data_IF_259433605253
#
_entry.id   IF_259433605253
#
_cell.length_a   1.000
_cell.length_b   1.000
_cell.length_c   1.000
_cell.angle_alpha   90.00
_cell.angle_beta   90.00
_cell.angle_gamma   90.00
#
_symmetry.space_group_name_H-M   'P 1'
#
loop_
_entity.id
_entity.type
_entity.pdbx_description
1 polymer ?
#
# COMPACT_ATOMS: atom_id res chain seq x y z
N UNK A 1 -14.99 24.81 -6.55
CA UNK A 1 -15.68 23.15 -6.33
C UNK A 1 -14.47 22.65 -5.48
N UNK A 2 -14.43 21.60 -4.42
CA UNK A 2 -13.78 21.58 -3.53
C UNK A 2 -13.01 19.97 -4.21
N UNK A 3 -11.55 19.51 -4.18
CA UNK A 3 -10.86 18.17 -4.28
C UNK A 3 -11.80 16.90 -3.53
N UNK A 4 -12.26 15.97 -4.09
CA UNK A 4 -12.98 14.63 -3.39
C UNK A 4 -12.02 13.86 -2.14
N UNK A 5 -10.44 14.46 -2.56
CA UNK A 5 -9.49 13.83 -1.63
C UNK A 5 -9.51 11.86 -1.51
N UNK A 6 -9.86 11.20 -2.64
CA UNK A 6 -10.00 9.87 -2.96
C UNK A 6 -8.61 9.44 -3.45
N UNK A 7 -8.03 8.74 -2.51
CA UNK A 7 -6.90 7.97 -2.90
C UNK A 7 -6.93 6.83 -4.13
N UNK A 8 -8.47 6.69 -4.67
CA UNK A 8 -8.27 5.44 -5.76
C UNK A 8 -8.30 5.94 -6.79
N UNK A 9 -7.24 5.18 -7.69
CA UNK A 9 -7.23 5.49 -9.07
C UNK A 9 -8.56 5.78 -10.04
N UNK A 10 -9.64 4.65 -9.82
CA UNK A 10 -10.27 4.29 -10.62
C UNK A 10 -11.36 4.92 -10.04
N UNK A 11 -12.02 6.08 -8.97
CA UNK A 11 -12.70 6.92 -8.72
C UNK A 11 -12.46 8.62 -9.28
N UNK A 12 -10.65 9.03 -8.82
CA UNK A 12 -10.78 10.27 -9.27
C UNK A 12 -9.00 10.21 -9.58
N UNK A 13 -8.76 9.97 -10.89
CA UNK A 13 -7.24 9.82 -11.29
C UNK A 13 -6.71 11.03 -10.78
N UNK A 14 -7.20 12.31 -10.85
CA UNK A 14 -6.67 13.55 -10.52
C UNK A 14 -6.49 13.54 -9.02
N UNK A 15 -7.57 12.86 -8.39
CA UNK A 15 -6.75 13.32 -7.02
C UNK A 15 -6.09 12.13 -6.42
N UNK A 16 -5.94 10.80 -6.83
CA UNK A 16 -5.23 9.59 -6.98
C UNK A 16 -3.51 10.11 -6.50
N UNK A 17 -3.70 10.75 -7.97
CA UNK A 17 -2.09 10.89 -8.52
C UNK A 17 -1.61 12.15 -7.31
N UNK A 18 -1.82 12.80 -7.35
CA UNK A 18 -1.71 14.01 -6.22
C UNK A 18 -1.44 12.83 -4.97
N UNK A 19 -2.27 12.12 -4.19
CA UNK A 19 -2.11 11.46 -3.54
C UNK A 19 -0.66 10.24 -3.76
N UNK A 20 -0.34 9.86 -4.37
CA UNK A 20 0.74 9.13 -4.77
C UNK A 20 1.72 9.93 -4.68
N UNK A 21 1.94 10.87 -5.55
CA UNK A 21 2.91 11.97 -5.39
C UNK A 21 3.64 11.87 -3.46
N UNK A 22 2.25 12.84 -2.62
CA UNK A 22 2.33 12.75 -1.27
C UNK A 22 3.32 11.98 -0.98
N UNK A 23 2.61 10.91 -1.13
CA UNK A 23 2.74 9.00 -0.56
C UNK A 23 4.59 9.09 -1.03
N UNK A 24 4.74 9.53 -2.45
CA UNK A 24 6.37 9.34 -2.69
C UNK A 24 7.06 10.26 -2.06
N UNK A 25 6.62 11.26 -1.65
CA UNK A 25 7.65 12.34 -1.23
C UNK A 25 7.91 12.38 0.49
N UNK A 26 7.13 11.49 1.11
CA UNK A 26 6.83 11.07 2.20
C UNK A 26 7.99 9.39 2.84
N UNK A 27 8.13 8.96 1.64
CA UNK A 27 8.63 7.95 1.71
C UNK A 27 9.92 7.89 0.86
N UNK A 28 10.26 9.30 0.37
CA UNK A 28 12.04 9.52 -0.53
C UNK A 28 12.66 9.82 0.95
N UNK A 29 11.31 11.09 1.48
CA UNK A 29 12.54 11.54 2.85
C UNK A 29 12.63 10.88 3.80
N UNK A 30 11.96 9.87 3.73
CA UNK A 30 12.31 8.85 4.85
C UNK A 30 13.00 7.68 4.61
N UNK A 31 13.97 7.90 3.22
CA UNK A 31 14.65 6.96 2.86
C UNK A 31 15.79 7.08 2.84
N UNK A 32 16.12 8.45 1.63
CA UNK A 32 17.28 9.60 1.25
C UNK A 32 17.46 10.62 2.66
N UNK A 33 16.58 11.15 3.02
CA UNK A 33 17.04 12.13 3.59
C UNK A 33 16.93 13.58 2.78
N UNK A 34 17.37 14.86 3.69
CA UNK A 34 17.88 15.33 3.08
C UNK A 34 16.80 16.81 2.43
N UNK A 35 15.73 16.37 2.96
CA UNK A 35 14.61 17.33 2.41
C UNK A 35 13.59 16.76 3.50
N UNK A 36 12.69 17.84 3.30
CA UNK A 36 11.06 18.19 4.57
C UNK A 36 11.69 17.66 5.68
N UNK A 37 12.47 18.14 6.10
CA UNK A 37 12.88 18.01 7.82
C UNK A 37 14.04 16.78 7.91
N UNK A 38 13.90 16.27 7.60
CA UNK A 38 14.87 14.64 7.47
C UNK A 38 16.39 14.78 7.25
N UNK A 39 17.60 14.74 8.38
CA UNK A 39 18.62 14.73 8.04
C UNK A 39 19.69 13.97 7.15
N UNK A 40 20.49 14.46 6.14
CA UNK A 40 20.94 13.43 5.45
C UNK A 40 21.59 12.16 5.37
N UNK A 41 21.87 12.58 6.95
CA UNK A 41 22.25 11.11 7.29
C UNK A 41 21.23 10.22 7.61
N UNK A 42 20.41 10.18 6.81
CA UNK A 42 19.49 9.26 6.94
C UNK A 42 19.58 8.45 5.93
N UNK A 43 20.32 8.81 4.72
CA UNK A 43 20.71 7.53 3.70
C UNK A 43 21.69 6.63 4.25
N UNK A 44 22.06 7.29 5.05
CA UNK A 44 23.57 6.10 5.71
C UNK A 44 22.78 4.96 6.88
N UNK A 45 21.71 5.07 7.47
CA UNK A 45 21.08 4.48 8.08
C UNK A 45 21.17 3.20 7.64
N UNK A 46 20.73 2.27 8.56
CA UNK A 46 20.60 0.48 8.15
C UNK A 46 18.93 1.11 7.79
N UNK A 47 18.82 0.09 6.58
CA UNK A 47 17.34 0.26 5.96
C UNK A 47 17.12 -1.14 5.35
N UNK A 48 15.80 -1.99 5.23
CA UNK A 48 15.43 -2.71 4.40
C UNK A 48 13.85 -2.72 4.14
N UNK A 49 14.17 -3.24 2.50
CA UNK A 49 12.53 -3.15 2.08
C UNK A 49 12.21 -4.59 2.02
N UNK A 50 11.01 -4.67 2.86
CA UNK A 50 10.37 -5.75 2.66
C UNK A 50 9.08 -6.57 2.46
N UNK A 51 8.93 -7.82 1.57
CA UNK A 51 7.25 -7.75 1.45
C UNK A 51 7.33 -9.05 2.18
N UNK A 52 5.92 -9.07 3.13
CA UNK A 52 5.30 -9.69 3.85
C UNK A 52 3.84 -10.33 3.20
N UNK A 53 4.30 -11.10 2.64
CA UNK A 53 2.94 -11.59 2.10
C UNK A 53 2.21 -13.07 3.22
N UNK A 54 0.88 -13.33 2.69
CA UNK A 54 -0.02 -14.22 2.78
C UNK A 54 0.38 -15.65 3.00
N UNK A 55 0.44 -16.59 3.79
CA UNK A 55 0.55 -17.99 3.09
C UNK A 55 -0.28 -18.76 2.22
N UNK A 56 -0.21 -19.92 1.72
CA UNK A 56 -0.89 -20.54 0.81
C UNK A 56 -1.94 -21.43 1.45
N UNK A 57 -3.63 -20.76 0.74
CA UNK A 57 -4.55 -21.29 1.18
C UNK A 57 -5.50 -22.55 0.21
N UNK A 58 -4.57 -22.44 -0.57
CA UNK A 58 -5.02 -23.52 -1.78
C UNK A 58 -4.02 -23.31 -3.50
N UNK A 59 -3.75 -24.05 -4.28
CA UNK A 59 -3.24 -23.54 -6.07
C UNK A 59 -4.48 -22.74 -6.29
N UNK A 60 -3.29 -21.96 -7.22
CA UNK A 60 -4.19 -20.56 -8.35
C UNK A 60 -3.43 -20.22 -8.96
N UNK A 61 -4.05 -20.27 -10.39
CA UNK A 61 -3.13 -20.00 -11.39
C UNK A 61 -2.17 -18.93 -11.20
N UNK A 62 -1.17 -18.66 -11.68
CA UNK A 62 -0.35 -17.76 -11.59
C UNK A 62 0.45 -17.65 -12.92
N UNK A 63 0.93 -16.08 -13.27
CA UNK A 63 1.81 -16.25 -14.44
C UNK A 63 3.71 -16.68 -13.91
N UNK A 64 3.68 -17.79 -14.93
CA UNK A 64 5.27 -18.13 -14.88
C UNK A 64 6.09 -17.03 -15.51
N UNK A 65 6.76 -16.11 -15.11
CA UNK A 65 7.61 -15.37 -15.44
C UNK A 65 8.14 -14.42 -14.43
N UNK A 66 9.41 -14.01 -14.33
CA UNK A 66 10.36 -13.02 -13.93
C UNK A 66 10.98 -12.01 -14.95
N UNK A 67 11.20 -11.00 -15.06
CA UNK A 67 11.85 -9.74 -15.86
C UNK A 67 12.67 -10.56 -16.50
N UNK A 68 12.63 -11.10 -18.01
CA UNK A 68 13.93 -11.33 -18.71
C UNK A 68 14.08 -13.08 -18.49
N UNK A 69 13.25 -13.43 -18.10
CA UNK A 69 13.15 -14.65 -18.46
C UNK A 69 12.14 -15.62 -19.47
N UNK A 70 11.74 -16.85 -19.78
CA UNK A 70 11.20 -17.51 -20.88
C UNK A 70 9.61 -17.91 -19.81
N UNK A 71 8.78 -17.36 -21.00
CA UNK A 71 7.13 -17.37 -20.29
C UNK A 71 7.27 -19.44 -19.68
N UNK A 72 6.66 -19.32 -18.64
CA UNK A 72 6.42 -20.88 -17.99
C UNK A 72 5.03 -21.21 -18.10
N UNK A 73 4.93 -22.02 -18.28
CA UNK A 73 3.08 -22.58 -17.93
C UNK A 73 3.07 -22.42 -16.45
N UNK A 74 1.81 -22.68 -16.00
CA UNK A 74 1.08 -22.09 -15.20
C UNK A 74 1.55 -23.16 -13.80
N UNK A 75 1.23 -24.32 -14.35
CA UNK A 75 1.29 -25.41 -13.23
C UNK A 75 1.72 -26.48 -14.13
N UNK A 76 2.96 -26.70 -14.69
CA UNK A 76 3.56 -28.24 -15.68
C UNK A 76 2.97 -29.39 -15.09
N UNK A 77 3.03 -30.44 -15.38
CA UNK A 77 2.58 -31.38 -15.16
C UNK A 77 3.63 -31.92 -14.29
N UNK A 78 3.90 -32.40 -12.99
CA UNK A 78 5.02 -32.75 -12.40
C UNK A 78 4.57 -34.04 -12.02
N UNK A 79 4.77 -35.10 -12.39
CA UNK A 79 4.32 -36.40 -11.72
C UNK A 79 3.70 -36.91 -10.63
N UNK A 80 3.21 -36.34 -10.35
CA UNK A 80 2.17 -36.32 -9.08
C UNK A 80 0.80 -36.40 -9.46
N UNK A 81 -0.20 -36.48 -8.11
CA UNK A 81 -1.41 -36.41 -8.73
C UNK A 81 -2.18 -35.50 -9.43
N UNK A 82 -2.60 -35.85 -10.60
CA UNK A 82 -3.08 -34.94 -11.26
C UNK A 82 -4.24 -34.13 -11.45
N UNK A 83 -4.89 -35.05 -10.38
CA UNK A 83 -6.61 -34.38 -9.46
C UNK A 83 -6.68 -34.15 -8.27
N UNK A 84 -7.46 -33.66 -8.11
CA UNK A 84 -7.87 -33.22 -6.69
C UNK A 84 -8.70 -34.20 -5.64
N UNK A 85 -9.20 -34.52 -5.01
CA UNK A 85 -10.40 -35.59 -4.24
C UNK A 85 -11.55 -35.10 -4.78
N UNK A 86 -11.69 -33.33 -5.13
CA UNK A 86 -13.04 -33.21 -6.27
C UNK A 86 -13.26 -33.49 -7.74
N UNK A 87 -11.77 -34.44 -7.79
CA UNK A 87 -11.85 -34.54 -9.65
C UNK A 87 -11.55 -33.12 -10.64
N UNK A 88 -10.94 -32.47 -10.04
CA UNK A 88 -10.42 -31.09 -10.79
C UNK A 88 -8.97 -31.33 -10.92
N UNK A 89 -8.38 -31.49 -12.38
CA UNK A 89 -7.20 -31.20 -12.49
C UNK A 89 -6.20 -30.29 -12.03
N UNK A 90 -5.29 -30.80 -11.04
CA UNK A 90 -4.29 -29.79 -10.63
C UNK A 90 -3.04 -29.17 -11.28
N UNK A 91 -3.15 -28.78 -12.63
CA UNK A 91 -2.35 -28.32 -13.72
C UNK A 91 -2.87 -27.63 -14.46
N UNK A 92 -2.18 -26.43 -15.46
CA UNK A 92 -2.57 -26.09 -16.33
C UNK A 92 -1.70 -25.91 -17.01
N UNK A 93 -1.52 -26.17 -18.31
CA UNK A 93 -0.50 -25.65 -19.56
C UNK A 93 -0.64 -24.58 -19.76
N UNK A 94 -1.67 -23.71 -19.78
CA UNK A 94 -1.46 -22.44 -20.29
C UNK A 94 -0.57 -21.62 -19.74
N UNK A 95 0.26 -20.77 -20.59
CA UNK A 95 0.91 -19.84 -20.32
C UNK A 95 0.07 -17.81 -19.99
N UNK A 96 -0.35 -17.81 -18.71
CA UNK A 96 -1.08 -16.91 -18.32
C UNK A 96 -0.30 -15.52 -18.86
N UNK A 97 -0.60 -14.48 -19.23
CA UNK A 97 -0.04 -12.92 -19.92
C UNK A 97 -0.68 -12.41 -18.47
N UNK A 98 -0.05 -11.56 -18.55
CA UNK A 98 -0.16 -10.07 -16.50
C UNK A 98 -1.56 -10.05 -16.33
N UNK A 99 -2.36 -9.65 -17.68
CA UNK A 99 -3.87 -9.50 -17.31
C UNK A 99 -4.53 -10.25 -17.48
N UNK A 100 -4.46 -11.52 -17.35
CA UNK A 100 -5.38 -12.85 -17.89
C UNK A 100 -6.48 -12.96 -16.56
N UNK A 101 -7.29 -12.87 -16.74
CA UNK A 101 -8.32 -13.47 -15.41
C UNK A 101 -8.37 -14.36 -14.74
N UNK A 102 -7.71 -15.22 -14.51
CA UNK A 102 -7.69 -16.30 -14.05
C UNK A 102 -6.41 -16.30 -13.39
N UNK A 103 -5.56 -15.60 -13.35
CA UNK A 103 -4.93 -15.00 -12.51
C UNK A 103 -5.19 -15.12 -11.16
N UNK A 104 -4.65 -15.12 -10.02
CA UNK A 104 -5.52 -15.62 -8.76
C UNK A 104 -6.73 -16.34 -8.31
N UNK A 105 -6.90 -16.79 -9.50
CA UNK A 105 -8.33 -17.79 -8.67
C UNK A 105 -7.79 -19.12 -8.69
N UNK A 106 -8.16 -19.88 -8.23
CA UNK A 106 -8.18 -21.83 -7.67
C UNK A 106 -8.40 -22.54 -8.37
N UNK A 107 -7.00 -23.28 -8.70
CA UNK A 107 -7.25 -24.30 -9.82
C UNK A 107 -8.77 -25.33 -9.39
N UNK A 108 -8.88 -25.44 -8.09
CA UNK A 108 -9.97 -26.09 -7.30
C UNK A 108 -10.85 -25.10 -6.02
N UNK A 109 -12.03 -24.61 -6.83
CA UNK A 109 -12.24 -24.08 -5.75
C UNK A 109 -12.81 -24.08 -3.80
N UNK A 110 -13.48 -25.77 -4.58
CA UNK A 110 -13.77 -26.50 -3.07
C UNK A 110 -12.03 -26.99 -2.70
N UNK A 111 -11.10 -26.90 -3.04
CA UNK A 111 -9.89 -27.45 -2.69
C UNK A 111 -9.26 -26.47 -1.79
N UNK A 112 -9.49 -24.55 -1.76
CA UNK A 112 -9.12 -23.63 -1.30
C UNK A 112 -9.98 -23.34 0.09
N UNK A 113 -9.32 -23.07 1.10
CA UNK A 113 -9.46 -22.84 2.31
C UNK A 113 -9.36 -21.09 2.47
N UNK A 114 -11.08 -20.60 1.92
CA UNK A 114 -11.77 -19.67 1.83
C UNK A 114 -11.92 -19.09 3.20
N UNK A 115 -11.90 -20.14 4.24
CA UNK A 115 -12.18 -19.96 5.97
C UNK A 115 -10.96 -18.98 6.36
N UNK A 116 -9.76 -19.52 6.14
CA UNK A 116 -7.95 -19.27 6.63
C UNK A 116 -7.83 -17.79 5.62
N UNK A 117 -8.33 -17.82 4.39
CA UNK A 117 -8.11 -16.43 3.39
C UNK A 117 -9.18 -15.22 4.00
N UNK A 118 -10.21 -15.48 4.64
CA UNK A 118 -11.11 -14.36 4.92
C UNK A 118 -10.47 -13.81 6.15
N UNK A 119 -10.16 -14.93 7.11
CA UNK A 119 -9.51 -14.59 8.58
C UNK A 119 -8.30 -14.02 8.86
N UNK A 120 -7.23 -14.50 7.78
CA UNK A 120 -6.02 -13.58 7.06
C UNK A 120 -6.12 -12.48 6.67
N UNK A 121 -7.21 -12.21 6.29
CA UNK A 121 -7.23 -10.61 5.47
C UNK A 121 -7.93 -10.11 7.00
N UNK A 122 -8.70 -10.61 7.78
CA UNK A 122 -9.42 -9.67 8.74
C UNK A 122 -8.44 -8.97 9.82
N UNK A 123 -7.54 -10.31 10.02
CA UNK A 123 -6.70 -10.31 11.15
C UNK A 123 -5.14 -9.97 10.28
N UNK A 124 -5.02 -9.26 9.07
CA UNK A 124 -3.73 -8.71 8.67
C UNK A 124 -2.98 -7.67 9.65
N UNK A 125 -4.21 -6.44 10.28
CA UNK A 125 -3.79 -5.55 10.88
C UNK A 125 -3.15 -6.00 11.77
N UNK A 126 -3.77 -6.78 12.52
CA UNK A 126 -3.21 -7.69 14.05
C UNK A 126 -1.76 -8.32 13.81
N UNK A 127 -1.71 -8.84 12.56
CA UNK A 127 -0.59 -9.72 12.25
C UNK A 127 0.49 -8.80 12.21
N UNK A 128 0.24 -7.26 11.73
CA UNK A 128 1.13 -6.22 11.64
C UNK A 128 1.84 -5.53 13.00
N UNK A 129 0.80 -5.73 13.82
CA UNK A 129 1.05 -4.98 14.92
C UNK A 129 1.71 -6.00 15.85
N UNK A 130 1.53 -7.37 15.77
CA UNK A 130 2.43 -8.17 16.25
C UNK A 130 3.47 -8.15 16.11
N UNK A 131 4.13 -8.27 14.20
CA UNK A 131 5.42 -8.19 13.92
C UNK A 131 6.08 -6.96 14.46
N UNK A 132 5.96 -6.14 14.42
CA UNK A 132 6.22 -4.41 14.50
C UNK A 132 7.19 -4.69 16.02
N UNK A 133 6.13 -5.22 17.22
CA UNK A 133 6.31 -5.60 18.53
C UNK A 133 7.30 -6.78 18.59
N UNK A 134 7.05 -7.87 17.66
CA UNK A 134 8.06 -9.26 17.60
C UNK A 134 9.55 -8.30 17.24
N UNK A 135 9.64 -7.59 16.05
CA UNK A 135 10.73 -6.82 15.25
C UNK A 135 11.65 -5.62 16.73
N UNK A 136 11.01 -5.04 17.05
CA UNK A 136 11.59 -3.93 18.17
C UNK A 136 12.05 -5.09 19.25
N UNK A 137 10.97 -6.33 19.60
CA UNK A 137 12.07 -6.71 20.43
C UNK A 137 13.52 -7.17 20.19
N UNK A 138 13.14 -7.75 18.88
CA UNK A 138 14.72 -8.88 18.03
C UNK A 138 15.38 -7.91 18.07
N UNK A 139 15.41 -6.38 17.96
CA UNK A 139 16.13 -5.48 17.53
C UNK A 139 16.74 -5.13 19.01
N UNK A 140 16.21 -5.25 19.93
CA UNK A 140 16.52 -4.45 21.32
C UNK A 140 16.99 -5.85 21.82
N UNK A 141 16.80 -7.57 22.10
CA UNK A 141 18.30 -7.95 21.86
C UNK A 141 19.50 -8.10 21.51
N UNK A 142 19.24 -8.26 19.87
CA UNK A 142 20.64 -8.02 19.01
C UNK A 142 21.01 -6.57 19.89
N UNK A 143 20.83 -5.48 19.45
CA UNK A 143 21.11 -4.09 20.51
C UNK A 143 22.38 -4.39 21.99
N UNK A 144 21.47 -5.44 22.49
CA UNK A 144 22.06 -5.72 23.78
C UNK A 144 23.46 -6.52 23.87
N UNK A 145 23.00 -7.68 22.69
CA UNK A 145 24.13 -8.57 21.81
C UNK A 145 25.30 -7.98 22.10
N UNK A 146 25.18 -6.72 21.01
CA UNK A 146 26.52 -6.07 20.44
C UNK A 146 26.81 -4.84 21.43
N UNK A 147 26.44 -4.67 22.56
CA UNK A 147 27.01 -3.78 23.60
C UNK A 147 25.99 -2.58 23.53
N UNK A 148 25.11 -2.35 22.56
CA UNK A 148 24.46 -1.20 22.43
C UNK A 148 23.09 -0.88 23.36
N UNK A 149 22.89 0.55 23.48
CA UNK A 149 21.97 0.63 24.52
C UNK A 149 20.11 0.59 23.75
N UNK A 150 19.51 -0.42 24.13
CA UNK A 150 18.43 -0.17 22.75
C UNK A 150 17.18 1.30 22.46
N UNK A 151 17.43 1.64 24.02
CA UNK A 151 16.65 3.15 23.68
C UNK A 151 17.35 4.29 22.93
N UNK A 152 18.71 3.96 22.83
CA UNK A 152 19.45 4.89 21.79
C UNK A 152 19.44 4.44 20.05
N UNK A 153 18.74 3.48 19.87
CA UNK A 153 18.24 2.91 18.96
C UNK A 153 16.49 3.03 18.47
N UNK A 154 15.55 3.72 17.51
CA UNK A 154 14.52 3.83 17.11
C UNK A 154 13.91 2.97 16.05
N UNK A 155 13.11 2.31 16.01
CA UNK A 155 12.48 1.59 14.81
C UNK A 155 11.45 2.00 13.99
N UNK A 156 11.90 2.56 12.78
CA UNK A 156 10.93 3.34 11.86
C UNK A 156 11.00 2.81 10.89
N UNK A 157 9.32 3.10 10.60
CA UNK A 157 8.86 1.98 8.96
C UNK A 157 7.67 3.26 8.59
N UNK A 158 7.95 2.57 7.28
CA UNK A 158 6.06 3.11 6.60
C UNK A 158 6.00 1.53 5.84
N UNK A 159 4.78 1.33 5.62
CA UNK A 159 3.98 -0.09 5.01
C UNK A 159 2.74 0.71 4.32
N UNK A 160 2.35 0.06 3.77
CA UNK A 160 2.05 -0.28 2.31
C UNK A 160 1.25 -1.70 2.09
N UNK A 161 -0.17 -1.88 2.25
CA UNK A 161 -1.40 -2.78 2.28
C UNK A 161 -1.55 -2.85 0.37
N UNK A 162 -1.27 -3.67 -0.36
CA UNK A 162 -1.69 -4.22 -1.34
C UNK A 162 -2.33 -5.35 -1.39
N UNK A 163 -3.11 -5.76 -2.20
CA UNK A 163 -3.93 -6.91 -2.65
C UNK A 163 -2.96 -7.94 -3.78
N UNK A 164 -2.78 -9.19 -3.20
CA UNK A 164 -2.10 -10.23 -4.71
C UNK A 164 -3.38 -10.13 -5.44
N UNK A 165 -3.31 -10.86 -6.71
CA UNK A 165 -4.49 -11.48 -7.71
C UNK A 165 -5.41 -12.00 -7.33
N UNK A 166 -4.54 -13.21 -6.16
CA UNK A 166 -5.71 -13.83 -5.15
C UNK A 166 -6.30 -13.14 -4.29
N UNK A 167 -6.73 -11.63 -4.05
CA UNK A 167 -7.22 -11.06 -3.28
C UNK A 167 -6.78 -10.91 -2.00
N UNK A 168 -5.52 -11.51 -1.72
CA UNK A 168 -5.04 -11.35 -0.62
C UNK A 168 -4.23 -10.31 -0.11
N UNK A 169 -4.28 -9.80 0.95
CA UNK A 169 -3.42 -8.44 1.35
C UNK A 169 -2.07 -8.76 1.86
N UNK A 170 -0.65 -8.18 1.38
CA UNK A 170 0.45 -8.54 1.83
C UNK A 170 0.75 -7.00 1.85
N UNK A 171 1.98 -6.67 2.60
CA UNK A 171 2.51 -5.81 3.30
C UNK A 171 3.85 -5.34 2.25
N UNK A 172 4.01 -4.43 1.75
CA UNK A 172 5.49 -4.05 1.40
C UNK A 172 5.92 -2.68 2.44
N UNK A 173 7.18 -2.55 3.00
CA UNK A 173 7.71 -1.69 4.07
C UNK A 173 8.63 -1.53 3.82
N UNK A 174 9.30 -0.30 4.10
CA UNK A 174 10.55 0.10 4.36
C UNK A 174 10.91 0.32 6.17
N UNK A 175 11.91 -0.94 6.51
CA UNK A 175 11.89 -0.81 8.07
C UNK A 175 13.40 0.22 8.07
N UNK A 176 13.81 0.99 8.93
CA UNK A 176 15.22 1.55 9.33
C UNK A 176 15.18 1.71 10.79
N UNK A 177 16.08 1.64 11.18
CA UNK A 177 16.85 1.62 12.44
C UNK A 177 17.30 3.11 12.23
N UNK A 178 16.84 4.49 13.50
CA UNK A 178 17.63 5.67 13.39
C UNK A 178 18.24 5.63 15.29
N UNK A 179 18.78 6.46 15.16
CA UNK A 179 19.50 7.09 16.67
C UNK A 179 17.96 7.64 17.28
N UNK A 180 17.72 7.77 18.87
CA UNK A 180 16.97 8.32 19.42
C UNK A 180 16.88 9.85 19.71
N UNK A 181 18.70 10.19 19.70
CA UNK A 181 19.49 11.27 20.21
C UNK A 181 19.75 12.46 18.82
N UNK A 182 18.48 12.00 17.96
CA UNK A 182 18.58 13.29 16.72
C UNK A 182 18.62 14.50 16.96
N UNK A 183 18.69 15.15 17.89
CA UNK A 183 19.06 16.93 18.11
C UNK A 183 19.65 17.75 16.72
N UNK A 184 20.10 17.05 15.68
CA UNK A 184 21.15 17.70 14.83
C UNK A 184 22.28 18.30 15.32
N UNK A 185 22.72 18.00 16.07
CA UNK A 185 24.30 18.86 16.58
C UNK A 185 25.41 17.50 16.47
N UNK A 186 24.92 16.47 16.18
CA UNK A 186 26.43 14.71 16.36
C UNK A 186 26.73 14.83 15.37
N UNK A 187 27.13 15.81 14.23
CA UNK A 187 28.28 15.14 13.54
C UNK A 187 29.25 14.39 14.28
N UNK A 188 29.52 13.07 14.13
CA UNK A 188 30.33 11.96 14.82
C UNK A 188 29.93 10.60 14.02
N UNK A 189 30.98 10.17 13.26
CA UNK A 189 31.29 8.22 12.38
C UNK A 189 29.19 7.99 13.34
N UNK A 190 28.15 7.76 12.89
CA UNK A 190 27.69 6.59 12.94
C UNK A 190 28.28 5.43 12.10
N UNK A 191 29.55 4.67 13.10
CA UNK A 191 29.85 3.33 12.59
C UNK A 191 28.58 2.81 13.43
N UNK A 192 27.35 2.56 12.63
CA UNK A 192 25.94 1.77 12.69
C UNK A 192 26.25 0.39 12.78
N UNK A 193 26.65 0.19 14.17
CA UNK A 193 27.19 -1.42 14.36
C UNK A 193 26.08 -2.30 14.35
N UNK A 194 24.92 -2.24 13.71
CA UNK A 194 23.77 -3.20 13.32
C UNK A 194 23.83 -2.76 11.38
N UNK A 195 24.28 -3.15 10.53
CA UNK A 195 24.36 -3.63 9.40
C UNK A 195 22.85 -3.46 8.58
N UNK A 196 22.92 -3.08 7.40
CA UNK A 196 21.28 -3.64 6.38
C UNK A 196 21.15 -4.90 6.86
N UNK A 197 21.91 -5.58 6.07
CA UNK A 197 22.29 -7.46 6.20
C UNK A 197 21.77 -8.01 7.68
N UNK A 198 22.09 -7.54 8.74
CA UNK A 198 21.82 -7.97 10.36
C UNK A 198 20.06 -7.55 10.46
N UNK A 199 19.76 -6.39 10.18
CA UNK A 199 18.31 -5.99 10.42
C UNK A 199 17.55 -6.60 9.48
N UNK A 200 17.84 -7.21 8.13
CA UNK A 200 17.31 -8.04 7.04
C UNK A 200 17.03 -9.29 7.57
N UNK A 201 18.07 -9.89 8.54
CA UNK A 201 17.76 -10.97 9.56
C UNK A 201 16.92 -11.12 10.35
N UNK A 202 17.56 -9.80 11.07
CA UNK A 202 16.08 -9.72 12.40
C UNK A 202 14.68 -9.57 11.83
N UNK A 203 14.66 -9.10 10.63
CA UNK A 203 13.39 -8.69 10.37
C UNK A 203 12.60 -10.21 9.83
N UNK A 204 13.35 -11.20 8.74
CA UNK A 204 13.33 -12.56 8.82
C UNK A 204 12.55 -13.40 9.86
N UNK A 205 13.24 -13.31 10.67
CA UNK A 205 12.90 -14.03 11.79
C UNK A 205 11.61 -13.68 13.10
N UNK A 206 11.89 -12.35 13.02
CA UNK A 206 10.54 -11.75 13.32
C UNK A 206 8.81 -12.43 13.31
N UNK A 207 9.42 -12.34 11.47
CA UNK A 207 8.00 -12.42 10.50
C UNK A 207 7.94 -13.59 10.58
N UNK A 208 9.06 -14.95 10.82
CA UNK A 208 8.46 -16.22 10.73
C UNK A 208 8.04 -16.84 12.29
N UNK A 209 8.39 -16.00 13.33
CA UNK A 209 8.03 -15.86 14.69
C UNK A 209 6.50 -15.76 15.07
N UNK A 210 6.05 -14.57 14.37
CA UNK A 210 4.15 -13.78 14.40
C UNK A 210 3.32 -15.12 13.86
N UNK A 211 2.47 -15.20 15.00
CA UNK A 211 1.12 -15.80 15.01
C UNK A 211 0.61 -15.20 15.87
N UNK A 212 -0.74 -15.67 15.67
CA UNK A 212 -1.99 -15.42 16.10
C UNK A 212 -3.08 -16.63 15.64
N UNK A 213 -3.30 -17.11 16.97
CA UNK A 213 -4.38 -17.90 17.02
C UNK A 213 -5.56 -17.43 17.10
N UNK A 214 -6.66 -17.93 16.71
CA UNK A 214 -8.25 -16.84 16.18
C UNK A 214 -8.82 -18.17 16.15
N UNK A 215 -9.85 -18.10 17.15
CA UNK A 215 -11.14 -19.05 17.60
C UNK A 215 -12.18 -18.80 16.12
N UNK A 216 -12.34 -20.21 15.67
CA UNK A 216 -13.28 -20.31 14.71
C UNK A 216 -14.52 -21.52 15.54
N UNK A 217 -15.60 -20.93 15.65
CA UNK A 217 -16.52 -21.60 15.91
C UNK A 217 -17.54 -22.30 14.55
N UNK A 218 -16.95 -23.66 14.53
CA UNK A 218 -17.37 -24.18 13.44
C UNK A 218 -19.68 -24.60 13.60
N UNK A 219 -19.83 -24.47 12.80
CA UNK A 219 -21.46 -24.91 13.23
C UNK A 219 -21.62 -26.15 12.92
N UNK A 220 -20.63 -27.00 12.67
CA UNK A 220 -21.08 -28.40 13.19
C UNK A 220 -21.04 -29.10 14.69
N UNK A 221 -22.08 -28.94 15.31
CA UNK A 221 -22.43 -29.76 16.01
C UNK A 221 -22.63 -29.24 17.50
N UNK A 222 -23.76 -28.45 17.89
CA UNK A 222 -23.75 -28.14 19.76
C UNK A 222 -23.56 -29.14 20.56
N UNK A 223 -23.51 -30.27 20.06
CA UNK A 223 -23.36 -31.31 21.54
C UNK A 223 -21.59 -31.60 21.39
N UNK A 224 -20.72 -31.14 20.42
CA UNK A 224 -19.51 -30.88 20.93
C UNK A 224 -18.76 -29.67 20.18
N UNK A 225 -18.85 -28.13 20.40
CA UNK A 225 -18.19 -27.47 19.80
C UNK A 225 -16.33 -27.72 19.74
N UNK A 226 -16.33 -28.55 18.25
CA UNK A 226 -14.93 -28.08 18.02
C UNK A 226 -14.30 -26.70 17.67
N UNK A 227 -14.13 -25.81 19.20
CA UNK A 227 -13.46 -24.60 18.99
C UNK A 227 -11.66 -24.82 18.44
N UNK A 228 -11.66 -25.46 17.34
CA UNK A 228 -10.18 -25.22 16.68
C UNK A 228 -9.72 -24.31 16.30
N UNK A 229 -8.92 -23.55 17.52
CA UNK A 229 -8.01 -22.30 17.17
C UNK A 229 -7.46 -22.84 15.77
N UNK A 230 -7.47 -21.56 14.96
CA UNK A 230 -7.10 -21.67 13.62
C UNK A 230 -5.79 -20.80 13.99
N UNK A 231 -4.28 -21.41 13.64
CA UNK A 231 -3.30 -19.92 13.71
C UNK A 231 -3.10 -19.75 12.35
N UNK A 232 -3.10 -18.16 12.73
CA UNK A 232 -2.95 -17.55 11.43
C UNK A 232 -1.16 -16.89 11.84
N UNK A 233 -0.70 -16.92 10.42
CA UNK A 233 0.84 -16.19 10.15
C UNK A 233 1.32 -15.71 8.81
N UNK A 234 2.64 -15.09 8.54
CA UNK A 234 2.94 -15.01 7.71
C UNK A 234 3.12 -15.74 6.66
N UNK A 235 3.53 -15.96 5.18
CA UNK A 235 3.52 -17.11 4.73
C UNK A 235 5.15 -17.27 4.25
N UNK A 236 5.53 -17.90 3.60
CA UNK A 236 6.84 -18.59 3.60
C UNK A 236 7.92 -17.50 2.78
N UNK A 237 6.82 -16.98 1.79
CA UNK A 237 7.31 -16.35 0.85
C UNK A 237 7.53 -14.77 1.00
N UNK A 238 8.64 -14.61 2.05
CA UNK A 238 8.80 -13.06 2.15
C UNK A 238 10.43 -12.98 1.13
N UNK A 239 10.07 -11.63 0.52
CA UNK A 239 11.56 -10.94 0.03
C UNK A 239 11.78 -10.05 1.08
N UNK A 240 13.31 -9.56 1.02
CA UNK A 240 13.84 -9.03 2.36
C UNK A 240 15.05 -8.52 1.72
N UNK A 241 14.87 -7.27 1.12
CA UNK A 241 16.26 -6.60 0.37
C UNK A 241 16.72 -5.50 1.57
N UNK A 242 18.06 -6.04 1.86
CA UNK A 242 18.58 -4.49 2.69
C UNK A 242 19.10 -3.50 1.23
N UNK A 243 18.79 -2.54 1.46
CA UNK A 243 19.31 -1.09 1.49
C UNK A 243 20.47 -1.05 2.05
N UNK A 244 21.80 -1.04 1.48
CA UNK A 244 22.64 -0.58 1.20
C UNK A 244 23.42 0.61 0.74
N UNK A 245 23.69 1.91 1.96
CA UNK A 245 24.02 2.94 1.25
C UNK A 245 25.40 2.98 0.26
N UNK A 246 24.69 3.64 -1.13
CA UNK A 246 25.83 3.58 -2.21
C UNK A 246 26.64 2.49 -2.24
N UNK A 247 26.54 1.59 -3.12
CA UNK A 247 27.45 0.68 -4.06
C UNK A 247 28.61 2.11 -4.88
N UNK A 248 30.07 1.80 -5.10
CA UNK A 248 31.07 2.48 -5.54
C UNK A 248 30.43 3.56 -6.70
N UNK A 249 29.33 3.35 -7.46
CA UNK A 249 28.71 3.48 -8.57
C UNK A 249 27.66 5.24 -7.74
N UNK A 250 27.61 5.39 -6.98
CA UNK A 250 26.78 6.04 -6.56
C UNK A 250 25.10 6.22 -6.52
N UNK A 251 24.82 5.17 -6.87
CA UNK A 251 22.99 4.94 -6.84
C UNK A 251 22.01 5.81 -5.96
N UNK A 252 21.69 6.74 -6.62
CA UNK A 252 21.05 7.64 -5.54
C UNK A 252 19.65 7.20 -5.88
N UNK A 253 19.35 6.13 -6.55
CA UNK A 253 18.08 5.49 -8.01
C UNK A 253 17.80 4.56 -6.74
N UNK A 254 18.02 3.86 -5.55
CA UNK A 254 17.36 2.78 -4.35
C UNK A 254 15.50 3.42 -3.99
N UNK A 255 16.60 4.52 -3.50
CA UNK A 255 15.18 5.20 -2.36
C UNK A 255 14.10 5.88 -3.05
N UNK A 256 15.08 6.49 -4.36
CA UNK A 256 13.40 6.96 -5.63
C UNK A 256 13.01 5.88 -6.68
N UNK A 257 13.36 4.72 -5.97
CA UNK A 257 13.13 3.60 -7.33
C UNK A 257 11.58 2.86 -6.14
N UNK A 258 11.95 3.11 -4.77
CA UNK A 258 11.21 2.15 -3.88
C UNK A 258 10.64 3.17 -3.45
N UNK A 259 10.41 4.27 -3.56
CA UNK A 259 9.73 5.51 -3.07
C UNK A 259 8.83 5.28 -4.31
N UNK A 260 9.05 4.80 -5.90
CA UNK A 260 8.09 4.94 -6.52
C UNK A 260 7.20 3.69 -6.80
N UNK A 261 8.06 3.04 -6.48
CA UNK A 261 7.09 1.36 -6.49
C UNK A 261 6.10 1.68 -5.26
N UNK A 262 6.50 1.99 -3.88
CA UNK A 262 5.43 2.03 -2.72
C UNK A 262 4.26 2.81 -3.48
N UNK A 263 4.60 4.45 -3.92
CA UNK A 263 3.53 5.20 -4.22
C UNK A 263 2.83 4.53 -5.51
N UNK A 264 3.03 3.82 -6.40
CA UNK A 264 2.21 3.31 -6.99
C UNK A 264 1.14 2.29 -6.95
N UNK A 265 1.55 1.66 -5.63
CA UNK A 265 0.67 0.62 -5.19
C UNK A 265 -0.95 1.45 -4.13
N UNK A 266 -0.48 2.57 -3.21
CA UNK A 266 -1.16 3.26 -2.78
C UNK A 266 -2.59 3.95 -3.00
N UNK A 267 -2.92 3.91 -4.20
CA UNK A 267 -4.45 4.33 -5.37
C UNK A 267 -4.84 2.86 -5.96
N UNK A 268 -4.15 1.95 -5.73
CA UNK A 268 -4.38 0.50 -6.09
C UNK A 268 -5.88 0.27 -4.89
N UNK A 269 -6.70 -0.38 -5.55
CA UNK A 269 -7.84 -0.91 -4.91
C UNK A 269 -8.63 -2.44 -5.37
N UNK A 270 -9.37 -2.51 -4.40
CA UNK A 270 -10.32 -3.99 -4.42
C UNK A 270 -11.13 -3.71 -6.15
N UNK A 271 -10.97 -2.59 -6.79
CA UNK A 271 -12.35 -2.11 -8.09
C UNK A 271 -11.32 -2.85 -8.87
N UNK A 272 -10.25 -3.58 -8.97
CA UNK A 272 -9.57 -4.56 -9.85
C UNK A 272 -9.87 -5.85 -9.72
N UNK A 273 -10.81 -6.16 -8.91
CA UNK A 273 -11.76 -8.04 -8.19
C UNK A 273 -13.16 -7.09 -8.73
N UNK A 274 -13.34 -5.95 -9.65
CA UNK A 274 -15.02 -5.57 -9.89
C UNK A 274 -15.59 -5.00 -8.79
N UNK A 275 -15.05 -4.67 -7.68
CA UNK A 275 -15.65 -4.06 -6.58
C UNK A 275 -15.90 -3.00 -6.54
N UNK A 276 -17.28 -2.18 -6.39
CA UNK A 276 -17.56 -0.83 -6.13
C UNK A 276 -16.91 -0.31 -4.73
N UNK A 277 -16.83 1.21 -4.98
CA UNK A 277 -15.93 1.74 -3.91
C UNK A 277 -17.23 2.10 -2.64
N UNK A 278 -18.18 1.51 -2.24
CA UNK A 278 -19.40 1.75 -2.03
C UNK A 278 -19.40 0.59 -0.93
N UNK A 279 -20.13 0.51 0.07
CA UNK A 279 -21.08 -0.65 1.15
C UNK A 279 -21.17 -1.82 0.34
N UNK A 280 -21.12 -2.70 0.81
CA UNK A 280 -22.09 -3.64 -0.61
C UNK A 280 -22.87 -4.49 0.91
N UNK A 281 -23.61 -4.66 0.32
CA UNK A 281 -25.20 -5.74 1.04
C UNK A 281 -24.87 -6.98 1.36
N UNK A 282 -24.92 -8.41 1.93
CA UNK A 282 -24.34 -9.79 1.66
C UNK A 282 -25.87 -9.94 0.63
N UNK A 283 -26.89 -9.40 1.14
CA UNK A 283 -28.29 -10.02 -0.31
C UNK A 283 -27.92 -9.40 -1.35
N UNK A 284 -26.72 -8.24 -1.44
CA UNK A 284 -26.35 -8.06 -3.24
C UNK A 284 -25.26 -9.08 -3.25
N UNK A 285 -24.69 -9.73 -3.16
CA UNK A 285 -23.10 -10.66 -3.33
C UNK A 285 -23.54 -11.26 -4.44
N UNK A 286 -24.72 -12.06 -4.51
CA UNK A 286 -25.18 -12.87 -5.79
C UNK A 286 -24.94 -11.83 -7.18
N UNK A 287 -25.36 -10.50 -7.22
CA UNK A 287 -25.83 -9.95 -8.33
C UNK A 287 -24.86 -9.25 -8.97
N UNK A 288 -23.70 -9.03 -8.11
CA UNK A 288 -22.19 -8.05 -8.49
C UNK A 288 -21.60 -9.36 -9.95
N UNK A 289 -20.81 -8.51 -10.91
CA UNK A 289 -20.16 -8.74 -11.65
C UNK A 289 -19.12 -8.85 -11.65
N UNK A 290 -18.83 -10.35 -10.99
CA UNK A 290 -17.35 -10.47 -10.38
C UNK A 290 -16.89 -12.16 -10.31
N UNK A 291 -15.70 -12.21 -10.55
CA UNK A 291 -15.49 -13.58 -10.51
C UNK A 291 -15.82 -14.73 -9.40
N UNK A 292 -15.94 -15.92 -9.88
CA UNK A 292 -16.42 -17.02 -8.96
C UNK A 292 -15.68 -16.84 -7.58
N UNK A 293 -14.59 -16.76 -7.24
CA UNK A 293 -13.30 -16.96 -6.40
C UNK A 293 -13.74 -15.38 -5.76
N UNK A 294 -13.93 -14.24 -6.03
CA UNK A 294 -14.23 -13.28 -4.96
C UNK A 294 -15.97 -13.43 -4.82
N UNK A 295 -16.36 -14.00 -5.67
CA UNK A 295 -17.58 -14.16 -4.86
C UNK A 295 -17.84 -15.48 -3.88
N UNK A 296 -17.28 -16.21 -3.73
CA UNK A 296 -16.96 -17.00 -2.23
C UNK A 296 -15.84 -16.40 -1.65
N UNK A 297 -14.91 -15.84 -1.49
CA UNK A 297 -14.38 -14.73 -0.56
C UNK A 297 -15.23 -13.71 0.11
N UNK A 298 -16.76 -13.24 -0.58
CA UNK A 298 -17.82 -12.30 0.03
C UNK A 298 -18.70 -13.40 0.55
N UNK A 299 -19.29 -14.06 0.30
CA UNK A 299 -20.03 -15.03 0.80
C UNK A 299 -19.60 -15.72 2.08
N UNK A 300 -18.26 -16.16 1.96
CA UNK A 300 -17.47 -16.81 3.22
C UNK A 300 -17.45 -15.65 4.11
N UNK A 301 -16.73 -14.36 3.70
CA UNK A 301 -16.89 -13.18 5.05
C UNK A 301 -18.27 -12.90 5.62
N UNK A 302 -19.47 -13.20 4.68
CA UNK A 302 -20.58 -13.06 5.07
C UNK A 302 -21.28 -13.56 6.02
N UNK A 303 -21.12 -14.55 6.00
CA UNK A 303 -21.39 -16.38 6.61
C UNK A 303 -20.40 -16.07 8.19
N UNK A 304 -18.82 -16.01 7.69
CA UNK A 304 -18.63 -15.46 8.90
C UNK A 304 -19.08 -14.55 9.92
N UNK A 305 -19.48 -13.39 9.17
CA UNK A 305 -19.94 -12.21 9.94
C UNK A 305 -21.34 -12.91 10.33
N UNK A 306 -22.25 -13.91 10.80
CA UNK A 306 -23.30 -14.58 11.09
C UNK A 306 -22.68 -15.13 12.77
N UNK A 307 -21.80 -15.83 13.02
CA UNK A 307 -20.88 -15.77 14.30
C UNK A 307 -20.77 -14.58 14.78
N UNK A 308 -20.95 -15.10 16.70
CA UNK A 308 -20.90 -14.26 17.40
C UNK A 308 -19.48 -13.54 17.59
N UNK A 309 -19.26 -12.06 17.71
CA UNK A 309 -17.99 -11.42 17.28
C UNK A 309 -17.53 -10.75 16.19
N UNK A 310 -18.00 -11.53 15.25
CA UNK A 310 -17.65 -11.16 13.75
C UNK A 310 -18.47 -10.65 12.99
N UNK A 311 -19.76 -9.95 14.05
CA UNK A 311 -20.88 -9.20 13.02
C UNK A 311 -19.83 -8.11 11.95
N UNK A 312 -19.33 -7.34 12.84
CA UNK A 312 -18.20 -6.67 12.02
C UNK A 312 -17.77 -6.45 10.32
N UNK A 313 -17.58 -7.94 10.12
CA UNK A 313 -17.15 -8.35 9.14
C UNK A 313 -17.90 -7.86 7.86
N UNK A 314 -19.83 -7.76 8.12
CA UNK A 314 -19.92 -6.92 7.68
C UNK A 314 -19.88 -5.75 6.90
N UNK A 315 -19.64 -4.57 7.53
CA UNK A 315 -19.02 -3.52 7.37
C UNK A 315 -18.09 -3.38 6.67
N UNK A 316 -17.18 -4.32 5.88
CA UNK A 316 -15.56 -4.26 5.54
C UNK A 316 -15.89 -5.57 4.12
N UNK A 317 -17.39 -6.21 3.56
CA UNK A 317 -17.50 -6.82 2.34
C UNK A 317 -16.74 -6.48 0.91
N UNK A 318 -16.49 -4.59 0.92
CA UNK A 318 -16.25 -3.75 0.30
C UNK A 318 -14.76 -3.50 0.63
N UNK A 319 -14.06 -4.17 0.77
CA UNK A 319 -12.52 -3.66 0.74
C UNK A 319 -12.50 -5.59 1.59
N UNK A 320 -12.91 -6.76 1.24
CA UNK A 320 -12.50 -8.42 1.02
C UNK A 320 -12.15 -8.49 2.50
N UNK A 321 -12.81 -8.02 3.64
CA UNK A 321 -12.59 -8.13 5.32
C UNK A 321 -11.31 -7.46 5.54
N UNK A 322 -10.00 -6.62 4.62
CA UNK A 322 -9.34 -5.87 5.35
C UNK A 322 -9.90 -4.33 5.84
N UNK A 323 -9.47 -4.74 7.19
CA UNK A 323 -10.23 -3.41 8.07
C UNK A 323 -8.61 -2.36 8.31
N UNK A 324 -7.49 -2.50 7.81
CA UNK A 324 -5.89 -1.52 7.86
C UNK A 324 -6.55 0.22 6.84
N UNK A 325 -5.97 0.43 7.63
CA UNK A 325 -5.30 1.83 6.53
C UNK A 325 -4.33 1.30 5.47
N UNK A 326 -4.08 1.10 4.02
CA UNK A 326 -3.41 1.09 2.90
C UNK A 326 -1.69 1.76 2.95
N UNK A 327 -1.98 3.06 4.07
CA UNK A 327 -0.42 3.22 4.05
C UNK A 327 -0.45 3.71 5.54
N UNK A 328 0.64 3.26 6.29
CA UNK A 328 1.04 3.71 7.43
C UNK A 328 2.37 3.94 7.91
N UNK A 329 2.55 5.00 8.44
CA UNK A 329 4.39 5.04 9.07
C UNK A 329 4.32 5.20 10.98
N UNK A 330 5.32 4.85 10.85
CA UNK A 330 5.69 5.13 12.53
C UNK A 330 5.41 6.76 12.20
N UNK A 331 5.81 7.35 13.85
CA UNK A 331 5.70 8.85 13.56
C UNK A 331 6.72 9.50 13.60
N UNK A 332 8.08 9.53 13.93
CA UNK A 332 9.42 10.12 13.18
C UNK A 332 10.10 9.22 12.03
N UNK A 333 9.29 8.73 10.91
CA UNK A 333 9.95 7.85 9.91
C UNK A 333 10.28 9.00 9.12
N UNK A 334 9.29 9.97 8.85
CA UNK A 334 9.41 11.26 7.75
C UNK A 334 8.40 12.38 8.21
N UNK A 335 8.03 13.48 7.44
CA UNK A 335 6.96 14.38 7.35
C UNK A 335 5.70 13.72 7.15
N UNK A 336 4.54 14.17 7.78
CA UNK A 336 3.50 14.42 7.65
C UNK A 336 2.55 14.55 5.93
N UNK A 337 1.66 13.72 5.80
CA UNK A 337 0.82 13.91 4.57
C UNK A 337 -0.01 15.83 4.78
N UNK A 338 -0.07 16.03 6.41
CA UNK A 338 -0.70 17.12 6.30
C UNK A 338 -0.27 18.30 5.92
N UNK A 339 1.35 18.06 6.23
CA UNK A 339 2.70 18.87 6.42
C UNK A 339 2.62 19.16 4.72
N UNK A 340 2.59 18.43 4.23
CA UNK A 340 2.65 17.85 1.99
C UNK A 340 1.51 18.85 1.90
N UNK A 341 0.64 18.65 2.07
CA UNK A 341 -0.60 19.53 1.74
C UNK A 341 -0.78 20.75 2.20
N UNK A 342 -0.58 21.33 3.45
CA UNK A 342 -0.40 22.54 3.87
C UNK A 342 0.73 22.97 3.00
N UNK A 343 2.25 22.80 2.90
CA UNK A 343 2.73 23.08 2.17
C UNK A 343 2.50 23.56 0.23
N UNK A 344 1.64 22.67 -0.21
CA UNK A 344 1.32 22.67 -1.42
C UNK A 344 0.41 23.55 -1.24
N UNK A 345 -0.49 23.87 -0.47
CA UNK A 345 -1.74 25.07 -0.17
C UNK A 345 -0.82 26.39 -0.83
N UNK A 346 0.18 26.77 0.54
CA UNK A 346 1.27 27.89 0.33
C UNK A 346 1.51 28.22 -0.63
N UNK A 347 2.55 27.17 -1.08
CA UNK A 347 2.68 27.57 -2.54
C UNK A 347 1.67 27.92 -3.92
N UNK A 348 0.62 27.28 -3.69
CA UNK A 348 -0.41 28.01 -4.25
C UNK A 348 -1.24 29.29 -4.20
N UNK A 349 -1.32 29.69 -3.11
CA UNK A 349 -1.46 30.98 -2.84
C UNK A 349 -0.50 31.89 -3.24
N UNK A 350 0.65 31.26 -2.97
CA UNK A 350 1.94 32.02 -3.43
C UNK A 350 2.08 32.54 -5.07
N UNK A 351 1.80 31.52 -6.01
CA UNK A 351 1.57 31.37 -7.09
C UNK A 351 0.72 32.17 -7.50
N UNK A 352 -0.48 32.11 -7.24
CA UNK A 352 -1.77 33.15 -7.13
C UNK A 352 -1.77 34.61 -7.43
N UNK A 353 -0.93 34.56 -6.45
CA UNK A 353 -0.26 36.48 -5.42
C UNK A 353 0.77 36.82 -6.43
N UNK A 354 1.51 36.19 -6.98
CA UNK A 354 2.25 36.46 -8.33
C UNK A 354 1.11 37.03 -9.41
N UNK A 355 1.81 38.50 -9.81
CA UNK A 355 0.64 38.93 -11.27
C UNK A 355 1.33 38.29 -12.29
N UNK A 356 0.08 37.90 -13.19
CA UNK A 356 0.82 37.12 -14.31
C UNK A 356 1.27 37.90 -15.17
N UNK A 357 3.23 37.50 -15.33
CA UNK A 357 4.03 38.16 -16.41
C UNK A 357 3.15 38.33 -17.24
N UNK A 358 2.97 40.10 -17.72
CA UNK A 358 2.41 40.52 -18.57
C UNK A 358 2.65 40.03 -19.94
N UNK A 359 1.53 39.67 -20.30
CA UNK A 359 1.30 39.49 -21.95
C UNK A 359 -0.18 39.54 -22.51
N UNK A 360 -0.31 40.46 -23.27
CA UNK A 360 -1.92 40.80 -24.23
C UNK A 360 -2.89 41.59 -23.23
N UNK A 361 -2.90 42.57 -23.52
CA UNK A 361 -3.96 43.63 -23.77
C UNK A 361 -5.07 44.01 -22.75
N UNK A 362 -5.00 45.49 -22.59
CA UNK A 362 -6.29 46.05 -22.45
C UNK A 362 -7.73 45.53 -22.69
N UNK A 363 -8.75 45.47 -21.06
CA UNK A 363 -9.70 46.63 -21.24
C UNK A 363 -10.38 47.06 -20.19
N UNK A 364 -9.60 48.09 -19.40
CA UNK A 364 -10.25 49.53 -18.96
C UNK A 364 -11.25 49.19 -18.75
N UNK A 365 -12.58 48.62 -17.26
CA UNK A 365 -13.90 48.99 -17.00
C UNK A 365 -13.85 48.14 -15.75
N UNK A 366 -14.17 49.68 -14.70
CA UNK A 366 -15.20 49.42 -13.74
C UNK A 366 -14.55 48.78 -12.75
N UNK A 367 -14.03 49.44 -11.95
CA UNK A 367 -13.58 49.24 -10.50
C UNK A 367 -14.67 49.13 -9.78
N UNK A 368 -15.66 48.11 -9.48
CA UNK A 368 -16.69 48.23 -8.42
C UNK A 368 -16.33 47.85 -6.90
N UNK A 369 -16.01 48.61 -5.93
CA UNK A 369 -15.33 48.39 -4.90
C UNK A 369 -15.82 47.88 -3.81
N UNK A 370 -16.30 46.52 -3.44
CA UNK A 370 -16.55 45.72 -2.67
C UNK A 370 -16.01 46.01 -1.65
N UNK A 371 -15.66 47.24 -1.08
CA UNK A 371 -15.65 47.63 0.53
C UNK A 371 -16.42 48.38 1.38
N UNK A 372 -17.61 47.32 1.32
CA UNK A 372 -18.47 47.60 2.77
C UNK A 372 -19.65 46.60 2.65
N UNK A 373 -19.46 45.09 3.51
CA UNK A 373 -20.16 44.85 4.25
C UNK A 373 -19.72 43.24 4.26
N UNK A 374 -19.23 42.92 5.86
CA UNK A 374 -18.70 42.04 6.48
C UNK A 374 -20.17 41.46 6.59
N UNK A 375 -20.66 40.89 5.61
CA UNK A 375 -22.19 40.14 6.14
C UNK A 375 -21.31 38.57 6.85
N UNK A 376 -21.52 38.49 8.47
CA UNK A 376 -21.41 37.06 8.43
C UNK A 376 -21.74 36.22 7.41
N UNK A 377 -20.97 35.61 7.10
CA UNK A 377 -21.73 34.53 6.23
C UNK A 377 -21.60 33.29 6.61
N UNK A 378 -22.37 33.10 7.92
CA UNK A 378 -22.80 32.28 8.93
C UNK A 378 -23.39 30.81 8.22
N UNK A 379 -23.63 30.71 7.30
CA UNK A 379 -24.27 29.41 6.58
C UNK A 379 -23.24 28.80 5.29
N UNK A 380 -22.36 28.56 5.58
CA UNK A 380 -21.86 27.78 4.47
C UNK A 380 -22.40 26.09 4.54
N UNK A 381 -23.28 25.54 3.44
CA UNK A 381 -23.67 24.64 3.04
C UNK A 381 -22.92 23.78 2.54
N UNK A 382 -22.44 22.28 2.16
CA UNK A 382 -21.85 22.25 1.16
C UNK A 382 -22.08 22.11 -0.27
N UNK A 383 -22.77 22.22 -1.22
CA UNK A 383 -23.44 21.94 -2.30
C UNK A 383 -23.04 21.05 -3.04
N UNK A 384 -21.67 20.83 -3.03
CA UNK A 384 -21.56 19.11 -3.28
C UNK A 384 -19.89 18.76 -3.02
N UNK A 385 -19.60 17.89 -3.58
CA UNK A 385 -18.30 17.29 -3.58
C UNK A 385 -17.77 15.99 -4.67
N UNK A 386 -16.79 16.94 -5.71
CA UNK A 386 -16.66 15.78 -6.88
C UNK A 386 -17.47 16.55 -7.98
N UNK A 387 -17.65 15.37 -8.91
CA UNK A 387 -18.11 16.15 -10.37
C UNK A 387 -19.69 15.74 -10.07
N UNK A 388 -20.29 17.23 -10.76
CA UNK A 388 -21.82 16.97 -11.24
C UNK A 388 -22.68 16.58 -11.94
N UNK A 389 -21.88 16.16 -12.98
CA UNK A 389 -21.83 15.51 -14.17
C UNK A 389 -21.29 14.84 -14.86
N UNK A 390 -21.35 14.23 -16.13
CA UNK A 390 -20.63 12.88 -16.77
C UNK A 390 -19.47 14.03 -17.55
N UNK A 391 -19.95 15.13 -18.31
CA UNK A 391 -19.62 16.36 -19.06
C UNK A 391 -18.49 17.00 -18.43
N UNK A 392 -18.99 17.20 -16.63
CA UNK A 392 -17.66 18.11 -15.73
C UNK A 392 -16.87 16.97 -15.62
N UNK A 393 -16.99 16.08 -15.67
CA UNK A 393 -16.27 14.74 -15.21
C UNK A 393 -15.00 14.31 -16.49
N UNK A 394 -15.50 14.42 -17.48
CA UNK A 394 -15.05 14.27 -18.97
C UNK A 394 -13.98 15.08 -18.81
N UNK A 395 -14.18 16.62 -19.02
CA UNK A 395 -13.24 17.78 -18.78
C UNK A 395 -12.35 18.07 -18.01
N UNK A 396 -12.87 17.68 -16.71
CA UNK A 396 -11.64 17.45 -15.79
C UNK A 396 -10.83 15.93 -15.59
N UNK A 397 -11.17 14.99 -16.09
CA UNK A 397 -10.42 14.22 -16.08
C UNK A 397 -9.16 14.59 -17.23
N UNK A 398 -9.92 14.74 -18.82
CA UNK A 398 -9.04 15.41 -19.90
C UNK A 398 -8.08 16.30 -19.44
N UNK A 399 -8.43 17.50 -19.15
CA UNK A 399 -7.07 18.32 -18.42
C UNK A 399 -6.19 17.62 -17.08
N UNK A 400 -6.67 16.58 -16.55
CA UNK A 400 -5.92 16.06 -15.47
C UNK A 400 -4.83 15.51 -16.47
N UNK A 401 -5.37 14.24 -17.33
CA UNK A 401 -4.58 13.89 -18.93
C UNK A 401 -3.30 14.42 -19.01
N UNK A 402 -4.34 15.26 -19.73
CA UNK A 402 -2.70 16.75 -20.63
C UNK A 402 -2.02 17.62 -19.46
N UNK A 403 -2.23 17.43 -18.03
CA UNK A 403 -1.84 18.44 -17.16
C UNK A 403 -0.48 17.31 -16.85
N UNK A 404 -0.68 15.77 -16.88
CA UNK A 404 0.17 14.40 -16.33
C UNK A 404 1.12 14.42 -17.32
N UNK A 405 0.76 14.10 -18.97
CA UNK A 405 1.24 14.19 -20.14
C UNK A 405 2.40 15.42 -20.50
N UNK A 406 1.87 17.01 -19.99
CA UNK A 406 2.95 18.18 -19.92
C UNK A 406 4.32 17.39 -19.00
N UNK A 407 3.73 17.16 -17.68
CA UNK A 407 4.69 17.09 -16.43
C UNK A 407 5.66 15.73 -16.74
N UNK A 408 5.25 14.21 -17.50
CA UNK A 408 6.13 13.59 -18.46
C UNK A 408 6.80 13.81 -19.13
N UNK A 409 7.01 15.10 -20.73
CA UNK A 409 7.01 15.30 -21.25
C UNK A 409 8.43 16.22 -20.82
N UNK A 410 8.12 16.99 -20.15
CA UNK A 410 9.19 17.89 -19.59
C UNK A 410 10.20 16.82 -18.35
N UNK A 411 9.74 15.92 -18.02
CA UNK A 411 10.50 15.29 -17.43
C UNK A 411 11.48 14.80 -18.18
N UNK A 412 10.85 14.14 -19.50
CA UNK A 412 11.63 13.70 -20.61
C UNK A 412 12.78 14.41 -21.20
N UNK A 413 12.23 16.05 -21.01
CA UNK A 413 13.47 17.04 -21.87
C UNK A 413 14.19 17.17 -20.67
N UNK A 414 14.26 17.43 -19.55
CA UNK A 414 14.73 17.49 -18.49
C UNK A 414 16.15 16.49 -18.36
N UNK A 415 15.37 15.10 -18.39
CA UNK A 415 16.47 13.79 -18.74
C UNK A 415 17.05 13.62 -19.75
N UNK A 416 16.80 14.09 -21.22
CA UNK A 416 17.39 14.00 -22.33
C UNK A 416 18.69 15.28 -22.32
N UNK A 417 18.38 16.54 -22.14
CA UNK A 417 18.94 17.78 -21.57
C UNK A 417 20.21 17.59 -20.47
N UNK A 418 19.84 17.02 -19.42
CA UNK A 418 20.93 16.08 -18.65
C UNK A 418 21.93 15.21 -18.64
N UNK A 419 21.78 14.45 -19.45
CA UNK A 419 22.55 13.19 -19.69
C UNK A 419 21.99 12.14 -18.54
N UNK A 420 20.98 12.25 -18.04
CA UNK A 420 20.38 11.01 -17.07
C UNK A 420 19.53 10.44 -17.73
N UNK A 421 19.32 9.16 -17.59
CA UNK A 421 18.57 8.51 -17.89
C UNK A 421 17.37 7.99 -17.06
N UNK A 422 16.00 7.99 -17.64
CA UNK A 422 14.96 8.53 -16.55
C UNK A 422 14.96 7.30 -15.16
#
# INVERSE_FOLDING_TARGET
MIRCGNRRAAICPSCSDLYAADTWQLVHAGAQGGHHGMPETTATRPQVFATLTAPSFGAVHTSGGRSGQADKVCHPPNGGKSHCPHGKALQCNVIHVSDDDELGQPLCPDCYDYTGHVLFNWHAPELWRRFTIALGRAVAVHLRCTGIEPDAVRLSFVKVAEYQRRALVHYHTLIRLDPTDDDGITTGKSDSVVSATELATIVRQAAERVHLAVAVSSPADPSSPETGDRMLRFGTQIDIQPLTGASDTGELGLARRVAGYLAKYTTKSVAEFGIAARRISPAAIGELDISAHIRCILSTLAELATLPGNTAMLGWLHTLGYRGHITTKSRRYSITMTALRAARHRWRIDCAGEPERDDCQQNSHGQQDWSSGASELSDWRIDGAGHRNDGERLLVHSAALRARDYRYLARLDVSQNSGASP
#
